data_IF_221398210826
#
_entry.id   IF_221398210826
#
_cell.length_a   1.000
_cell.length_b   1.000
_cell.length_c   1.000
_cell.angle_alpha   90.00
_cell.angle_beta   90.00
_cell.angle_gamma   90.00
#
_symmetry.space_group_name_H-M   'P 1'
#
loop_
_entity.id
_entity.type
_entity.pdbx_description
1 polymer ?
#
# COMPACT_ATOMS: atom_id res chain seq x y z
N UNK A 1 7.65 -25.20 -20.17
CA UNK A 1 9.36 -24.54 -19.80
C UNK A 1 10.05 -25.34 -18.98
N UNK A 2 11.35 -26.00 -19.03
CA UNK A 2 11.85 -26.58 -17.61
C UNK A 2 12.82 -25.47 -17.42
N UNK A 3 12.17 -25.22 -15.87
CA UNK A 3 13.55 -24.13 -15.37
C UNK A 3 14.70 -24.65 -14.82
N UNK A 4 16.01 -24.10 -14.92
CA UNK A 4 16.73 -24.28 -14.81
C UNK A 4 17.03 -23.76 -13.37
N UNK A 5 17.50 -24.64 -12.22
CA UNK A 5 17.88 -24.32 -10.85
C UNK A 5 19.30 -24.55 -10.49
N UNK A 6 20.01 -23.58 -9.74
CA UNK A 6 21.76 -23.76 -9.27
C UNK A 6 21.54 -24.94 -8.49
N UNK A 7 23.07 -25.27 -8.33
CA UNK A 7 23.04 -26.74 -8.01
C UNK A 7 23.92 -26.23 -6.71
N UNK A 8 22.73 -25.42 -5.62
CA UNK A 8 23.09 -25.36 -3.94
C UNK A 8 22.00 -26.27 -3.39
N UNK A 9 22.62 -27.17 -2.90
CA UNK A 9 21.57 -28.61 -2.07
C UNK A 9 21.53 -27.76 -1.05
N UNK A 10 21.86 -26.85 -0.25
CA UNK A 10 21.58 -26.15 0.77
C UNK A 10 20.45 -25.21 1.12
N UNK A 11 19.91 -24.97 -0.08
CA UNK A 11 18.45 -24.25 -0.55
C UNK A 11 17.66 -24.14 -1.20
N UNK A 12 18.22 -25.54 -1.46
CA UNK A 12 16.69 -26.42 -2.20
C UNK A 12 16.64 -25.79 -4.15
N UNK A 13 15.44 -26.05 -4.79
CA UNK A 13 14.63 -25.37 -5.80
C UNK A 13 13.74 -23.89 -5.76
N UNK A 14 15.15 -22.78 -5.41
CA UNK A 14 14.23 -21.71 -5.18
C UNK A 14 15.09 -20.66 -6.55
N UNK A 15 13.84 -20.14 -7.21
CA UNK A 15 14.35 -19.02 -8.30
C UNK A 15 13.51 -17.69 -8.31
N UNK A 16 13.53 -16.48 -8.92
CA UNK A 16 13.20 -15.39 -9.03
C UNK A 16 12.50 -15.33 -10.31
N UNK A 17 12.72 -15.77 -11.43
CA UNK A 17 12.96 -15.63 -13.07
C UNK A 17 11.78 -15.77 -13.37
N UNK A 18 11.13 -17.00 -13.34
CA UNK A 18 10.24 -17.68 -13.75
C UNK A 18 8.75 -17.17 -12.04
N UNK A 19 9.53 -17.08 -11.22
CA UNK A 19 8.10 -17.23 -10.16
C UNK A 19 7.62 -15.76 -10.76
N UNK A 20 5.90 -16.25 -10.48
CA UNK A 20 4.69 -15.59 -11.35
C UNK A 20 4.45 -15.21 -9.77
N UNK A 21 4.03 -14.22 -9.02
CA UNK A 21 2.88 -14.32 -7.32
C UNK A 21 1.87 -14.42 -7.77
N UNK A 22 1.23 -14.17 -8.86
CA UNK A 22 -0.36 -14.61 -9.08
C UNK A 22 -0.74 -16.02 -9.31
N UNK A 23 0.48 -16.79 -10.15
CA UNK A 23 0.10 -18.17 -10.26
C UNK A 23 0.67 -19.05 -9.61
N UNK A 24 1.32 -18.83 -8.53
CA UNK A 24 2.27 -19.31 -7.77
C UNK A 24 1.56 -20.26 -6.88
N UNK A 25 1.55 -21.56 -6.10
CA UNK A 25 0.75 -22.42 -5.48
C UNK A 25 2.18 -23.23 -4.65
N UNK A 26 1.59 -23.56 -3.36
CA UNK A 26 2.20 -24.24 -2.08
C UNK A 26 1.96 -25.95 -2.67
N UNK A 27 3.38 -26.23 -2.58
CA UNK A 27 3.20 -27.70 -2.78
C UNK A 27 2.21 -28.49 -1.95
N UNK A 28 1.90 -27.87 -0.80
CA UNK A 28 0.69 -28.47 0.19
C UNK A 28 -0.12 -27.83 0.31
N UNK A 29 -2.08 -27.96 -0.02
CA UNK A 29 -3.02 -27.13 0.09
C UNK A 29 -2.44 -26.41 1.27
N UNK A 30 -2.73 -25.04 1.16
CA UNK A 30 -3.02 -24.22 2.27
C UNK A 30 -4.13 -22.89 2.15
N UNK A 31 -5.17 -23.30 2.73
CA UNK A 31 -6.72 -22.55 2.47
C UNK A 31 -6.58 -21.39 2.60
N UNK A 32 -5.48 -20.41 2.80
CA UNK A 32 -5.12 -19.39 3.53
C UNK A 32 -4.89 -18.49 1.79
N UNK A 33 -4.00 -19.22 1.18
CA UNK A 33 -3.91 -18.84 -0.04
C UNK A 33 -4.93 -19.59 -1.44
N UNK A 34 -5.52 -20.45 -0.92
CA UNK A 34 -6.57 -20.80 -1.76
C UNK A 34 -8.41 -19.76 -1.56
N UNK A 35 -8.14 -18.92 -0.58
CA UNK A 35 -9.51 -17.93 0.10
C UNK A 35 -8.74 -16.50 -0.33
N UNK A 36 -7.41 -16.49 -0.67
CA UNK A 36 -6.98 -15.36 -0.72
C UNK A 36 -7.59 -14.18 -1.32
N UNK A 37 -8.28 -13.10 -0.99
CA UNK A 37 -8.58 -11.85 -2.07
C UNK A 37 -7.67 -10.68 -2.04
N UNK A 38 -7.88 -9.65 -2.70
CA UNK A 38 -7.01 -8.07 -3.03
C UNK A 38 -6.66 -7.91 -1.81
N UNK A 39 -7.55 -7.94 -0.91
CA UNK A 39 -7.33 -7.71 0.69
C UNK A 39 -6.25 -8.04 1.37
N UNK A 40 -6.29 -9.29 1.39
CA UNK A 40 -5.55 -10.20 1.75
C UNK A 40 -3.89 -9.97 1.27
N UNK A 41 -4.31 -10.14 -0.16
CA UNK A 41 -2.76 -9.82 -0.54
C UNK A 41 -2.01 -8.34 -0.84
N UNK A 42 -3.14 -7.69 -0.61
CA UNK A 42 -2.59 -6.27 -0.54
C UNK A 42 -1.77 -6.23 0.61
N UNK A 43 -2.39 -6.65 1.67
CA UNK A 43 -2.19 -7.00 3.36
C UNK A 43 -0.69 -7.60 3.59
N UNK A 44 -0.69 -8.87 2.52
CA UNK A 44 0.92 -9.40 2.87
C UNK A 44 1.68 -8.62 2.29
N UNK A 45 1.68 -8.36 0.95
CA UNK A 45 2.56 -7.77 -0.04
C UNK A 45 3.10 -6.34 0.28
N UNK A 46 2.62 -6.02 1.41
CA UNK A 46 2.73 -4.59 2.38
C UNK A 46 4.00 -5.04 3.54
N UNK A 47 2.98 -6.18 3.63
CA UNK A 47 4.78 -6.77 5.12
C UNK A 47 5.75 -7.40 4.43
N UNK A 48 6.03 -7.82 3.14
CA UNK A 48 6.92 -8.67 2.52
C UNK A 48 7.93 -6.96 1.92
N UNK A 49 7.17 -6.10 1.38
CA UNK A 49 7.60 -5.05 0.93
C UNK A 49 8.31 -3.97 2.33
N UNK A 50 7.78 -4.55 3.52
CA UNK A 50 8.21 -3.30 4.64
C UNK A 50 9.98 -4.01 4.50
N UNK A 51 10.34 -5.30 4.02
CA UNK A 51 12.31 -5.50 4.46
C UNK A 51 12.72 -5.03 3.42
N UNK A 52 14.05 -4.37 3.55
CA UNK A 52 15.13 -3.97 3.04
C UNK A 52 15.62 -4.46 1.99
N UNK A 53 16.65 -4.77 1.52
CA UNK A 53 18.18 -5.33 0.81
C UNK A 53 18.91 -5.95 2.12
N UNK A 54 19.56 -4.65 2.96
CA UNK A 54 20.27 -4.97 3.99
C UNK A 54 19.48 -5.54 4.92
N UNK A 55 18.05 -5.68 5.23
CA UNK A 55 17.74 -6.63 6.31
C UNK A 55 17.23 -7.97 5.99
N UNK A 56 17.24 -8.49 4.03
CA UNK A 56 16.81 -9.75 3.87
C UNK A 56 18.38 -10.34 4.05
N UNK A 57 19.51 -9.62 3.10
CA UNK A 57 20.30 -10.09 3.27
C UNK A 57 21.03 -10.54 4.82
N UNK A 58 20.94 -9.75 5.56
CA UNK A 58 21.20 -9.93 7.45
C UNK A 58 20.07 -10.93 7.85
N UNK A 59 18.86 -11.60 7.63
CA UNK A 59 18.05 -12.48 8.08
C UNK A 59 18.66 -13.58 7.48
N UNK A 60 18.93 -13.74 5.78
CA UNK A 60 19.69 -14.62 5.22
C UNK A 60 21.02 -15.22 5.85
N UNK A 61 22.28 -14.56 6.28
CA UNK A 61 22.96 -14.47 6.76
C UNK A 61 23.00 -15.30 8.28
N UNK A 62 21.97 -15.12 8.83
CA UNK A 62 21.28 -16.43 10.28
C UNK A 62 21.38 -17.38 10.27
N UNK A 63 20.77 -17.96 8.74
CA UNK A 63 20.87 -19.27 7.69
C UNK A 63 22.76 -19.93 8.21
N UNK A 64 23.70 -19.28 8.45
CA UNK A 64 25.01 -19.54 8.43
C UNK A 64 25.02 -20.49 7.82
N UNK A 65 25.04 -20.43 6.13
CA UNK A 65 25.11 -21.16 4.82
C UNK A 65 26.65 -22.14 4.51
N UNK A 66 27.01 -22.83 4.85
CA UNK A 66 28.79 -23.24 4.83
C UNK A 66 29.27 -23.01 3.56
N UNK A 67 28.36 -22.79 2.15
CA UNK A 67 28.49 -21.94 1.04
C UNK A 67 27.86 -20.68 0.36
N UNK A 68 29.01 -19.78 0.89
CA UNK A 68 28.68 -18.48 0.36
C UNK A 68 28.01 -17.96 -0.67
N UNK A 69 28.17 -18.48 -2.04
CA UNK A 69 27.65 -18.23 -2.90
C UNK A 69 25.76 -19.01 -2.97
N UNK A 70 25.71 -20.13 -2.16
CA UNK A 70 23.93 -20.47 -2.12
C UNK A 70 23.30 -19.23 -1.37
N UNK A 71 24.09 -18.78 -0.04
CA UNK A 71 23.73 -17.33 0.55
C UNK A 71 23.53 -16.46 0.11
N UNK A 72 24.15 -15.89 -0.85
CA UNK A 72 24.42 -14.84 -1.80
C UNK A 72 23.07 -14.87 -2.95
N UNK A 73 23.30 -16.03 -3.42
CA UNK A 73 21.43 -16.27 -4.59
C UNK A 73 20.41 -16.40 -3.55
N UNK A 74 20.61 -16.60 -2.68
CA UNK A 74 19.40 -16.91 -1.53
C UNK A 74 18.61 -15.67 -1.21
N UNK A 75 19.76 -14.63 -0.99
CA UNK A 75 19.38 -13.41 -0.65
C UNK A 75 19.06 -12.46 -1.52
N UNK A 76 19.67 -12.62 -2.95
CA UNK A 76 19.19 -11.94 -4.28
C UNK A 76 17.70 -12.54 -4.37
N UNK A 77 17.52 -13.84 -5.02
CA UNK A 77 16.35 -14.57 -4.92
C UNK A 77 15.23 -13.96 -4.23
N UNK A 78 15.42 -13.87 -3.12
CA UNK A 78 14.65 -13.26 -1.88
C UNK A 78 14.20 -11.89 -2.53
N UNK A 79 14.99 -10.64 -2.62
CA UNK A 79 14.90 -9.50 -2.76
C UNK A 79 13.87 -9.75 -4.89
N UNK A 80 14.75 -10.11 -5.34
CA UNK A 80 13.97 -10.52 -6.69
C UNK A 80 11.84 -10.57 -6.65
N UNK A 81 12.16 -11.65 -5.62
CA UNK A 81 10.37 -12.45 -5.42
C UNK A 81 10.31 -10.98 -4.72
N UNK A 82 10.51 -10.55 -3.75
CA UNK A 82 10.17 -9.37 -2.61
C UNK A 82 9.58 -8.58 -3.69
N UNK A 83 9.77 -7.71 -5.01
CA UNK A 83 9.82 -6.76 -5.81
C UNK A 83 8.41 -7.26 -6.71
N UNK A 84 8.75 -8.43 -7.26
CA UNK A 84 7.46 -9.10 -7.68
C UNK A 84 6.01 -9.15 -6.77
N UNK A 85 6.10 -9.60 -5.69
CA UNK A 85 4.76 -9.62 -5.62
C UNK A 85 4.64 -8.16 -4.43
N UNK A 86 5.76 -6.74 -4.09
CA UNK A 86 4.90 -5.69 -4.38
C UNK A 86 4.28 -4.94 -5.79
N UNK A 87 4.72 -4.99 -6.75
CA UNK A 87 4.32 -5.32 -7.95
C UNK A 87 2.94 -5.71 -8.57
N UNK A 88 2.66 -7.21 -8.47
CA UNK A 88 1.44 -7.71 -8.64
C UNK A 88 0.70 -7.05 -7.24
N UNK A 89 0.81 -6.79 -6.51
CA UNK A 89 -0.33 -6.50 -5.40
C UNK A 89 -0.91 -5.44 -4.32
N UNK A 90 0.68 -4.69 -4.45
CA UNK A 90 0.15 -3.76 -3.76
C UNK A 90 -0.83 -2.16 -5.05
N UNK A 91 -1.15 -2.56 -6.03
CA UNK A 91 -2.09 -1.47 -6.80
C UNK A 91 -3.40 -1.42 -6.46
N UNK A 92 -3.47 -2.52 -5.50
CA UNK A 92 -5.05 -2.21 -5.15
C UNK A 92 -5.35 -1.32 -3.95
N UNK A 93 -6.69 -0.57 -4.42
CA UNK A 93 -6.98 0.59 -3.67
C UNK A 93 -6.49 1.70 -3.64
N UNK A 94 -5.48 1.91 -4.95
CA UNK A 94 -4.62 2.90 -5.71
C UNK A 94 -3.03 2.78 -4.90
N UNK A 95 -2.80 1.59 -4.23
CA UNK A 95 -1.82 1.28 -3.51
C UNK A 95 -1.45 2.60 -2.01
N UNK A 96 -2.51 3.09 -1.31
CA UNK A 96 -2.61 3.86 -0.67
C UNK A 96 -2.76 3.42 0.55
N UNK A 97 -1.78 3.64 1.59
CA UNK A 97 -1.66 3.34 3.04
C UNK A 97 -1.31 4.05 4.04
N UNK A 98 -1.00 3.79 5.32
CA UNK A 98 -0.51 4.17 5.98
C UNK A 98 -1.25 5.82 7.00
N UNK A 99 -2.45 5.99 6.30
CA UNK A 99 -3.59 6.84 6.70
C UNK A 99 -3.71 7.33 8.36
N UNK A 100 -3.01 8.63 8.51
CA UNK A 100 -3.38 8.90 9.80
C UNK A 100 -3.75 10.49 9.82
N UNK A 101 -4.41 10.77 11.29
CA UNK A 101 -4.94 12.30 11.00
C UNK A 101 -3.47 12.70 11.66
N UNK A 102 -3.11 14.26 11.53
CA UNK A 102 -2.05 15.23 11.65
C UNK A 102 -2.89 16.45 12.06
N UNK A 103 -2.69 16.95 13.10
CA UNK A 103 -2.49 18.49 13.50
C UNK A 103 -1.65 19.37 13.23
N UNK A 104 -1.85 20.70 12.18
CA UNK A 104 -0.27 21.41 12.05
C UNK A 104 -0.93 22.80 11.95
N UNK A 105 0.22 23.45 12.05
CA UNK A 105 -0.02 25.23 11.83
C UNK A 105 -1.10 25.77 10.96
N UNK A 106 -0.99 24.80 9.71
CA UNK A 106 -2.44 24.98 8.99
C UNK A 106 -3.51 24.18 8.97
N UNK A 107 -4.18 23.55 10.00
CA UNK A 107 -5.11 23.11 10.24
C UNK A 107 -4.65 20.99 10.16
N UNK A 108 -5.98 20.66 10.47
CA UNK A 108 -6.24 19.54 10.81
C UNK A 108 -5.94 18.48 9.21
N UNK A 109 -5.38 17.41 9.33
CA UNK A 109 -4.86 16.90 7.76
C UNK A 109 -5.11 15.51 7.64
N UNK A 110 -5.41 14.72 7.07
CA UNK A 110 -5.07 13.83 6.52
C UNK A 110 -4.51 13.16 5.51
N UNK A 111 -3.20 12.62 6.27
CA UNK A 111 -1.92 12.00 5.71
C UNK A 111 -2.01 10.63 5.26
N UNK A 112 -1.09 10.14 4.24
CA UNK A 112 -1.35 8.62 3.81
C UNK A 112 0.05 8.92 3.19
N UNK A 113 0.32 7.29 2.72
CA UNK A 113 1.54 6.96 1.84
C UNK A 113 1.24 6.63 0.92
N UNK A 114 2.15 6.79 -0.73
CA UNK A 114 1.60 5.99 -1.65
C UNK A 114 2.81 4.63 -1.84
N UNK A 115 2.75 3.47 -1.24
CA UNK A 115 3.53 2.88 -1.28
C UNK A 115 3.74 2.13 -2.39
N UNK A 116 3.32 2.59 -3.67
CA UNK A 116 4.09 2.00 -5.00
C UNK A 116 5.17 2.98 -5.48
N UNK A 117 5.11 4.39 -5.21
CA UNK A 117 6.13 5.28 -4.78
C UNK A 117 7.20 5.75 -4.48
N UNK A 118 7.16 4.98 -2.99
CA UNK A 118 7.68 4.76 -1.99
C UNK A 118 8.65 3.63 -1.96
N UNK A 119 8.13 2.85 -2.60
CA UNK A 119 9.18 1.67 -3.27
C UNK A 119 9.55 1.68 -4.50
N UNK A 120 9.66 2.73 -5.05
CA UNK A 120 10.06 2.86 -6.53
C UNK A 120 9.38 2.02 -7.41
N UNK A 121 8.48 1.61 -7.13
CA UNK A 121 7.50 0.78 -8.21
C UNK A 121 6.76 1.48 -9.09
N UNK A 122 6.12 2.81 -9.01
CA UNK A 122 5.48 4.24 -9.74
C UNK A 122 5.83 5.43 -8.78
N UNK A 123 7.16 5.88 -9.38
CA UNK A 123 8.00 6.88 -8.74
C UNK A 123 7.14 8.54 -9.28
N UNK A 124 6.04 8.04 -10.46
CA UNK A 124 5.45 9.52 -10.31
C UNK A 124 4.72 9.69 -9.66
N UNK A 125 4.36 11.07 -9.81
CA UNK A 125 2.96 11.60 -8.73
C UNK A 125 1.97 11.27 -9.15
N UNK A 126 0.76 10.58 -9.10
CA UNK A 126 -0.22 9.66 -9.41
C UNK A 126 -1.55 11.27 -8.47
N UNK A 127 -2.20 11.38 -9.92
CA UNK A 127 -3.36 11.93 -9.76
C UNK A 127 -4.22 11.75 -9.06
N UNK A 128 -5.08 12.03 -8.21
CA UNK A 128 -6.29 11.76 -7.49
C UNK A 128 -7.39 12.82 -6.77
N UNK A 129 -8.24 12.08 -7.79
CA UNK A 129 -9.48 12.52 -7.79
C UNK A 129 -10.31 12.32 -5.67
N UNK A 130 -10.15 13.38 -4.94
CA UNK A 130 -11.23 13.20 -3.64
C UNK A 130 -12.22 13.97 -3.55
N UNK A 131 -13.17 13.22 -2.90
CA UNK A 131 -14.43 13.20 -2.83
C UNK A 131 -14.72 13.48 -0.98
N UNK A 132 -14.78 14.84 -0.44
CA UNK A 132 -15.28 14.25 1.07
C UNK A 132 -16.59 14.51 1.31
N UNK A 133 -17.32 13.38 1.90
CA UNK A 133 -18.79 13.40 2.32
C UNK A 133 -18.97 13.60 3.96
N UNK A 134 -20.05 13.52 4.41
CA UNK A 134 -20.74 13.63 5.83
C UNK A 134 -21.03 11.80 5.71
N UNK A 135 -20.66 11.02 6.49
CA UNK A 135 -20.81 9.26 6.47
C UNK A 135 -22.08 9.38 7.72
N UNK A 136 -22.79 8.72 7.42
CA UNK A 136 -23.85 8.03 8.28
C UNK A 136 -23.68 6.60 8.69
N UNK A 137 -22.93 6.64 9.87
CA UNK A 137 -22.74 5.51 10.59
C UNK A 137 -23.56 4.31 11.29
N UNK A 138 -24.80 4.74 11.23
CA UNK A 138 -25.83 4.20 11.74
C UNK A 138 -26.46 3.37 10.62
N UNK A 139 -26.68 4.36 9.03
CA UNK A 139 -27.04 3.30 7.75
C UNK A 139 -25.61 3.01 7.13
N UNK A 140 -24.55 3.44 7.66
CA UNK A 140 -23.59 2.94 7.24
C UNK A 140 -23.19 3.33 5.70
N UNK A 141 -23.92 4.62 5.50
CA UNK A 141 -23.99 4.97 4.04
C UNK A 141 -23.71 6.43 3.62
N UNK A 142 -22.87 6.46 2.67
CA UNK A 142 -22.08 8.02 2.31
C UNK A 142 -23.12 9.11 2.05
N UNK A 143 -23.42 10.27 2.80
CA UNK A 143 -24.08 11.50 3.10
C UNK A 143 -23.53 12.15 1.82
N UNK A 144 -23.98 13.31 2.58
CA UNK A 144 -24.08 14.73 1.44
C UNK A 144 -22.30 15.20 1.29
N UNK A 145 -22.05 15.18 -0.23
CA UNK A 145 -20.94 15.73 -0.55
C UNK A 145 -20.30 17.10 0.12
N UNK A 146 -19.32 17.13 1.06
CA UNK A 146 -19.00 18.43 1.12
C UNK A 146 -17.76 19.04 0.55
N UNK A 147 -16.98 18.48 0.01
CA UNK A 147 -15.52 19.27 -1.14
C UNK A 147 -15.42 18.15 -2.02
N UNK A 148 -14.72 18.50 -3.41
CA UNK A 148 -14.23 17.46 -3.97
C UNK A 148 -12.60 18.52 -5.03
N UNK A 149 -12.05 17.87 -4.85
CA UNK A 149 -10.61 18.61 -5.55
C UNK A 149 -9.69 17.12 -6.03
N UNK A 150 -8.60 18.22 -6.78
CA UNK A 150 -7.91 17.11 -7.35
C UNK A 150 -6.52 17.50 -6.73
N UNK A 151 -5.66 15.72 -6.72
CA UNK A 151 -4.61 16.60 -5.98
C UNK A 151 -3.50 15.59 -6.57
N UNK A 152 -2.36 15.84 -6.25
CA UNK A 152 -1.02 14.57 -6.68
C UNK A 152 -0.54 14.42 -4.94
N UNK A 153 -1.03 15.17 -4.18
CA UNK A 153 -0.32 15.59 -2.53
C UNK A 153 -0.66 13.83 -1.68
N UNK A 154 -0.25 13.62 -0.85
CA UNK A 154 -0.32 12.45 0.37
C UNK A 154 -1.06 13.41 1.22
N UNK A 155 -1.33 14.49 1.20
CA UNK A 155 -1.97 15.02 2.33
C UNK A 155 -3.31 15.96 2.30
N UNK A 156 -4.12 15.70 2.72
CA UNK A 156 -5.42 16.18 2.37
C UNK A 156 -5.85 17.13 3.63
N UNK A 157 -6.50 18.57 3.46
CA UNK A 157 -7.44 19.23 4.39
C UNK A 157 -8.18 18.53 4.90
N UNK A 158 -8.90 18.55 5.81
CA UNK A 158 -10.10 18.33 6.29
C UNK A 158 -11.22 19.30 5.99
N UNK A 159 -12.65 18.94 5.37
CA UNK A 159 -13.20 20.14 5.33
C UNK A 159 -13.97 20.42 6.72
N UNK A 160 -14.13 22.20 6.79
CA UNK A 160 -14.21 22.88 7.77
C UNK A 160 -15.27 23.09 8.20
N UNK A 161 -16.13 22.87 6.95
CA UNK A 161 -17.80 22.84 6.98
C UNK A 161 -18.63 22.03 8.00
N UNK A 162 -19.59 22.33 8.75
CA UNK A 162 -20.25 21.89 9.76
C UNK A 162 -19.92 20.40 10.90
N UNK A 163 -18.36 20.12 10.73
CA UNK A 163 -17.77 19.45 11.41
C UNK A 163 -18.93 18.07 11.87
N UNK A 164 -19.08 17.64 10.91
CA UNK A 164 -19.89 16.61 11.24
C UNK A 164 -19.22 14.91 12.10
N UNK A 165 -20.13 14.23 13.10
CA UNK A 165 -19.31 13.20 13.50
C UNK A 165 -18.35 12.02 13.22
N UNK A 166 -18.85 11.98 11.63
CA UNK A 166 -18.09 11.31 10.67
C UNK A 166 -18.10 11.68 8.86
N UNK A 167 -16.72 11.80 8.98
CA UNK A 167 -15.95 11.64 7.77
C UNK A 167 -15.93 10.87 6.77
N UNK A 168 -16.16 10.66 5.35
CA UNK A 168 -15.38 10.26 4.32
C UNK A 168 -14.98 10.92 3.40
N UNK A 169 -13.65 10.22 3.26
CA UNK A 169 -12.39 10.67 1.90
C UNK A 169 -12.67 9.35 0.68
N UNK A 170 -13.41 9.53 -0.30
CA UNK A 170 -12.84 9.03 -1.66
C UNK A 170 -11.88 9.34 -1.75
N UNK A 171 -11.03 8.61 -2.03
CA UNK A 171 -9.75 8.89 -3.13
C UNK A 171 -9.64 7.96 -3.99
N UNK A 172 -10.13 8.43 -5.41
CA UNK A 172 -9.99 7.59 -6.16
C UNK A 172 -8.41 8.10 -7.43
N UNK A 173 -7.54 7.28 -7.55
CA UNK A 173 -6.97 7.12 -8.17
C UNK A 173 -6.72 6.74 -9.30
N UNK A 174 -6.53 7.66 -10.74
CA UNK A 174 -6.97 7.17 -11.92
C UNK A 174 -5.52 6.75 -12.59
N UNK A 175 -5.46 6.13 -13.66
CA UNK A 175 -3.79 6.25 -14.88
C UNK A 175 -4.76 6.11 -16.22
N UNK A 176 -5.30 5.38 -16.79
CA UNK A 176 -6.48 5.41 -17.68
C UNK A 176 -7.86 5.78 -17.83
N UNK A 177 -8.65 5.91 -19.02
CA UNK A 177 -10.18 6.46 -18.72
C UNK A 177 -11.07 5.11 -18.25
N UNK A 178 -10.64 4.16 -17.99
CA UNK A 178 -11.22 3.35 -17.26
C UNK A 178 -10.30 2.46 -16.02
N UNK A 179 -9.08 2.32 -15.87
CA UNK A 179 -8.29 1.85 -14.32
C UNK A 179 -8.35 2.73 -13.47
N UNK A 180 -9.14 2.22 -12.60
CA UNK A 180 -9.70 3.27 -11.03
C UNK A 180 -9.25 1.93 -9.94
N UNK A 181 -8.74 2.71 -9.44
CA UNK A 181 -8.92 2.60 -7.52
C UNK A 181 -9.64 3.00 -6.84
N UNK A 182 -10.29 3.06 -5.71
CA UNK A 182 -10.36 3.34 -4.75
C UNK A 182 -10.15 3.11 -3.45
N UNK A 183 -9.49 4.70 -2.64
CA UNK A 183 -9.37 4.05 -1.06
C UNK A 183 -10.35 4.70 -0.26
N UNK A 184 -11.07 4.10 0.81
CA UNK A 184 -12.08 5.13 1.26
C UNK A 184 -11.82 5.21 2.56
N UNK A 185 -11.13 6.26 3.22
CA UNK A 185 -10.69 6.61 4.29
C UNK A 185 -11.88 7.41 5.51
N UNK A 186 -12.15 6.40 6.65
CA UNK A 186 -13.75 6.94 7.60
C UNK A 186 -12.74 7.21 8.91
N UNK A 187 -13.24 8.85 8.79
CA UNK A 187 -12.52 9.43 10.01
C UNK A 187 -13.96 9.52 10.92
N UNK A 188 -13.44 9.80 12.26
CA UNK A 188 -14.58 10.25 13.80
C UNK A 188 -14.41 11.04 14.46
N UNK A 189 -14.99 12.25 14.19
CA UNK A 189 -14.53 13.42 15.24
C UNK A 189 -14.45 12.94 16.65
N UNK A 190 -13.65 13.36 17.48
CA UNK A 190 -13.43 12.92 18.73
C UNK A 190 -14.30 13.99 19.52
N UNK A 191 -14.60 13.28 20.66
CA UNK A 191 -15.70 13.70 21.46
C UNK A 191 -14.39 14.59 22.75
N UNK A 192 -14.96 16.05 23.10
CA UNK A 192 -14.82 17.08 23.80
C UNK A 192 -14.81 16.31 24.97
N UNK A 193 -13.62 15.71 25.67
CA UNK A 193 -13.89 15.21 27.19
C UNK A 193 -14.75 16.32 27.95
N UNK A 194 -15.28 15.74 28.96
CA UNK A 194 -16.64 16.52 29.69
C UNK A 194 -15.05 17.00 30.47
N UNK A 195 -15.03 18.78 30.68
CA UNK A 195 -14.61 19.63 31.35
C UNK A 195 -13.21 20.26 30.96
N UNK A 196 -12.54 19.86 29.76
CA UNK A 196 -11.82 20.66 29.09
C UNK A 196 -12.24 22.19 28.90
N UNK A 197 -11.15 22.75 29.40
CA UNK A 197 -11.16 24.23 29.25
C UNK A 197 -11.70 24.61 27.96
N UNK A 198 -11.77 25.82 27.68
CA UNK A 198 -12.60 26.56 26.52
C UNK A 198 -11.13 26.69 25.31
N UNK A 199 -9.67 26.27 25.77
CA UNK A 199 -8.48 26.32 25.09
C UNK A 199 -8.26 25.55 24.46
N UNK A 200 -8.60 24.14 24.83
CA UNK A 200 -8.32 22.84 24.84
C UNK A 200 -9.02 22.16 23.99
N UNK A 201 -10.02 22.85 23.47
CA UNK A 201 -10.98 22.06 22.12
C UNK A 201 -10.30 22.03 21.05
N UNK A 202 -9.01 21.26 20.90
CA UNK A 202 -9.26 21.24 19.64
C UNK A 202 -9.99 19.43 19.26
N UNK A 203 -11.21 19.50 19.21
CA UNK A 203 -11.97 18.41 18.52
C UNK A 203 -11.21 17.98 17.19
N UNK A 204 -10.55 17.03 17.65
CA UNK A 204 -9.68 16.35 15.88
C UNK A 204 -10.81 15.14 15.70
N UNK A 205 -9.71 14.99 14.90
CA UNK A 205 -10.47 13.58 13.86
C UNK A 205 -9.67 12.37 14.19
N UNK A 206 -10.10 10.91 14.06
CA UNK A 206 -9.30 10.07 14.14
C UNK A 206 -9.25 9.12 13.09
N UNK A 207 -8.86 8.04 12.75
CA UNK A 207 -9.17 7.22 11.33
C UNK A 207 -9.67 6.03 12.56
N UNK A 208 -10.83 5.56 11.78
CA UNK A 208 -11.84 4.65 12.40
C UNK A 208 -12.13 3.24 11.39
N UNK A 209 -11.70 3.76 10.29
CA UNK A 209 -11.82 2.48 9.28
C UNK A 209 -11.05 2.87 7.62
N UNK A 210 -11.22 1.93 7.24
CA UNK A 210 -10.69 1.48 5.50
C UNK A 210 -11.13 0.81 4.31
N UNK A 211 -11.27 1.77 3.56
CA UNK A 211 -12.18 0.14 2.70
C UNK A 211 -11.33 0.47 1.41
N UNK A 212 -11.33 -0.54 0.47
CA UNK A 212 -10.50 -0.28 -0.60
C UNK A 212 -11.24 -0.77 -2.04
N UNK A 213 -11.31 -0.65 -3.12
CA UNK A 213 -11.82 -1.58 -4.59
C UNK A 213 -11.08 -1.20 -5.22
N UNK A 214 -11.21 -1.56 -6.82
CA UNK A 214 -10.11 -1.48 -8.08
C UNK A 214 -8.61 -1.66 -7.63
N UNK A 215 -8.30 -1.82 -9.10
CA UNK A 215 -6.47 -1.81 -8.97
C UNK A 215 -5.61 -0.73 -9.85
N UNK A 216 -4.77 0.11 -10.02
CA UNK A 216 -4.10 0.31 -11.02
C UNK A 216 -2.50 -0.34 -10.73
N UNK A 217 -2.97 -1.12 -12.16
CA UNK A 217 -1.86 -1.87 -12.48
C UNK A 217 -0.52 -0.82 -12.75
N UNK A 218 1.10 -1.51 -12.43
CA UNK A 218 2.17 -0.86 -12.59
C UNK A 218 2.84 -1.46 -14.28
N UNK A 219 2.73 0.01 -14.36
CA UNK A 219 2.96 -0.11 -15.92
C UNK A 219 5.18 -0.32 -15.66
N UNK A 220 4.97 -1.86 -16.12
CA UNK A 220 6.32 -1.77 -16.71
C UNK A 220 7.31 -0.54 -17.52
N UNK A 221 8.27 -0.07 -17.00
CA UNK A 221 9.11 0.82 -17.95
C UNK A 221 9.58 -0.80 -19.21
N UNK A 222 9.57 -0.40 -20.21
CA UNK A 222 10.23 -0.94 -21.57
C UNK A 222 11.50 -0.89 -21.31
N UNK A 223 12.27 -1.48 -21.82
CA UNK A 223 13.27 -1.67 -22.02
C UNK A 223 14.43 -0.35 -21.74
N UNK A 224 13.76 0.40 -22.38
CA UNK A 224 14.40 2.00 -22.88
C UNK A 224 14.97 2.97 -21.22
N UNK A 225 14.27 2.78 -20.26
CA UNK A 225 14.13 3.20 -19.14
C UNK A 225 15.40 2.48 -18.03
N UNK A 226 15.54 1.35 -18.03
CA UNK A 226 16.38 0.64 -17.57
C UNK A 226 17.94 1.05 -17.94
N UNK A 227 17.97 1.64 -18.99
CA UNK A 227 19.23 2.03 -19.61
C UNK A 227 19.95 3.27 -19.08
N UNK A 228 18.21 4.01 -18.68
CA UNK A 228 18.94 5.69 -18.55
C UNK A 228 19.06 6.03 -16.76
N UNK A 229 19.25 4.69 -15.93
CA UNK A 229 19.75 4.78 -14.74
C UNK A 229 21.10 4.32 -14.56
N UNK A 230 21.83 3.80 -15.67
CA UNK A 230 23.20 3.44 -15.48
C UNK A 230 24.16 4.33 -16.13
N UNK A 231 24.04 5.75 -16.38
CA UNK A 231 24.91 6.32 -17.07
C UNK A 231 25.18 7.46 -16.14
#
# INVERSE_FOLDING_TARGET
LSIEYPDYPSIGHIEAEHFDPTEWKPLYPNPAFQRMDKADAFWAARQVMHFTDEELRALVATGRYSDSEAEAYLAETLMKRRDKIGRAYLGYGGGLDRFRVENGASGTRLVFEDLLATHGLAPEARERRVTWRVFDNEAGEAGRTLTQQTTVRESLALPEEAAPPFLLAEIETRAKEEERATTYAYLRREASAPGARRLEKESGYEMVGLERTGEVPIREQGPEAAAAVAE
#
